data_IF_634614625175
#
_entry.id   IF_634614625175
#
_cell.length_a   1.000
_cell.length_b   1.000
_cell.length_c   1.000
_cell.angle_alpha   90.00
_cell.angle_beta   90.00
_cell.angle_gamma   90.00
#
_symmetry.space_group_name_H-M   'P 1'
#
loop_
_entity.id
_entity.type
_entity.pdbx_description
1 polymer ?
#
# COMPACT_ATOMS: atom_id res chain seq x y z
N UNK A 1 11.76 63.41 -53.73
CA UNK A 1 12.02 63.08 -52.58
C UNK A 1 11.45 61.75 -51.94
N UNK A 2 11.90 60.61 -52.46
CA UNK A 2 11.11 59.16 -51.90
C UNK A 2 11.25 59.00 -50.74
N UNK A 3 10.08 58.37 -50.12
CA UNK A 3 9.84 57.95 -48.75
C UNK A 3 10.33 56.78 -48.42
N UNK A 4 11.27 55.90 -47.80
CA UNK A 4 11.75 55.22 -47.33
C UNK A 4 10.32 54.22 -46.44
N UNK A 5 9.58 53.39 -46.47
CA UNK A 5 8.60 52.60 -45.70
C UNK A 5 9.52 51.83 -44.55
N UNK A 6 9.45 52.03 -43.14
CA UNK A 6 10.13 51.24 -42.19
C UNK A 6 9.56 49.90 -41.92
N UNK A 7 10.46 48.66 -42.46
CA UNK A 7 9.92 47.35 -41.53
C UNK A 7 9.92 47.11 -40.90
N UNK A 8 8.98 47.05 -39.39
CA UNK A 8 9.05 46.55 -38.10
C UNK A 8 9.18 45.38 -37.79
N UNK A 9 9.88 44.52 -37.54
CA UNK A 9 11.48 43.57 -37.13
C UNK A 9 9.66 42.86 -35.85
N UNK A 10 9.09 42.02 -35.65
CA UNK A 10 8.01 41.24 -34.89
C UNK A 10 9.15 40.75 -34.11
N UNK A 11 9.62 40.60 -32.94
CA UNK A 11 10.12 39.34 -32.70
C UNK A 11 9.37 38.41 -31.90
N UNK A 12 9.32 37.23 -32.41
CA UNK A 12 7.98 35.49 -31.84
C UNK A 12 9.02 35.51 -30.25
N UNK A 13 8.86 36.09 -29.39
CA UNK A 13 8.72 35.12 -28.08
C UNK A 13 8.21 33.90 -28.02
N UNK A 14 9.00 32.84 -28.30
CA UNK A 14 8.75 31.33 -27.91
C UNK A 14 8.42 31.26 -26.49
N UNK A 15 7.44 30.85 -25.64
CA UNK A 15 7.11 30.76 -24.67
C UNK A 15 8.01 29.12 -24.56
N UNK A 16 8.91 28.43 -23.71
CA UNK A 16 8.97 26.94 -23.45
C UNK A 16 7.99 27.38 -22.43
N UNK A 17 7.00 26.14 -22.91
CA UNK A 17 6.10 25.38 -21.78
C UNK A 17 6.87 24.44 -20.79
N UNK A 18 7.23 24.68 -19.84
CA UNK A 18 7.79 23.80 -18.70
C UNK A 18 6.47 22.54 -18.35
N UNK A 19 6.56 21.71 -19.19
CA UNK A 19 5.58 20.30 -18.62
C UNK A 19 5.84 19.77 -17.34
N UNK A 20 5.02 20.64 -17.16
CA UNK A 20 4.86 19.93 -15.20
C UNK A 20 5.02 18.69 -14.87
N UNK A 21 5.74 17.83 -14.64
CA UNK A 21 6.03 16.55 -14.36
C UNK A 21 5.07 16.63 -13.11
N UNK A 22 3.93 15.23 -13.22
CA UNK A 22 2.55 15.23 -12.61
C UNK A 22 3.48 14.27 -11.53
N UNK A 23 3.47 15.16 -10.31
CA UNK A 23 3.82 14.32 -9.12
C UNK A 23 3.05 12.71 -8.84
N UNK A 24 4.16 12.01 -8.56
CA UNK A 24 3.65 10.76 -8.67
C UNK A 24 2.91 10.22 -7.80
N UNK A 25 1.39 9.88 -7.47
CA UNK A 25 0.72 9.32 -6.64
C UNK A 25 1.24 8.19 -5.76
N UNK A 26 1.32 8.80 -4.14
CA UNK A 26 1.72 7.09 -3.36
C UNK A 26 0.33 6.17 -3.58
N UNK A 27 0.84 5.03 -3.97
CA UNK A 27 -0.18 4.31 -3.87
C UNK A 27 -0.93 4.02 -2.37
N UNK A 28 -2.24 3.94 -2.08
CA UNK A 28 -2.67 3.70 -0.59
C UNK A 28 -3.21 1.99 -1.19
N UNK A 29 -2.93 1.48 0.35
CA UNK A 29 -3.24 -0.09 0.55
C UNK A 29 -4.00 -0.20 1.40
N UNK A 30 -4.95 -0.83 1.58
CA UNK A 30 -5.82 -1.51 2.43
C UNK A 30 -5.38 -2.77 2.42
N UNK A 31 -4.92 -3.61 3.39
CA UNK A 31 -4.53 -4.93 3.73
C UNK A 31 -5.99 -5.21 4.52
N UNK A 32 -6.66 -6.07 3.81
CA UNK A 32 -8.17 -6.48 4.03
C UNK A 32 -8.27 -8.13 4.46
N UNK A 33 -7.13 -8.38 3.44
CA UNK A 33 -7.27 -10.01 3.70
C UNK A 33 -7.90 -10.75 2.63
N UNK A 34 -8.77 -9.81 1.80
CA UNK A 34 -9.56 -10.63 0.56
C UNK A 34 -8.95 -10.97 -0.38
N UNK A 35 -7.91 -10.37 -0.69
CA UNK A 35 -7.25 -10.83 -1.87
C UNK A 35 -5.81 -10.56 -1.63
N UNK A 36 -5.16 -11.62 -2.68
CA UNK A 36 -3.86 -11.35 -2.68
C UNK A 36 -3.41 -9.96 -4.34
N UNK A 37 -1.95 -10.03 -4.05
CA UNK A 37 -1.26 -9.41 -4.88
C UNK A 37 -1.75 -9.07 -6.47
N UNK A 38 -2.59 -10.26 -6.74
CA UNK A 38 -2.84 -9.89 -8.05
C UNK A 38 -3.96 -9.85 -8.06
N UNK A 39 -4.83 -9.82 -7.21
CA UNK A 39 -6.43 -9.35 -7.12
C UNK A 39 -7.27 -10.87 -6.96
N UNK A 40 -6.46 -11.78 -6.52
CA UNK A 40 -7.29 -13.33 -6.93
C UNK A 40 -8.20 -12.88 -5.39
N UNK A 41 -9.30 -13.76 -5.08
CA UNK A 41 -9.63 -13.65 -3.84
C UNK A 41 -9.04 -15.11 -2.89
N UNK A 42 -8.66 -14.36 -1.51
CA UNK A 42 -8.03 -15.45 -0.79
C UNK A 42 -9.24 -15.98 -0.02
N UNK A 43 -9.35 -17.46 0.00
CA UNK A 43 -10.26 -18.23 1.34
C UNK A 43 -9.73 -18.36 2.64
N UNK A 44 -10.45 -18.23 3.19
CA UNK A 44 -10.08 -18.51 4.75
C UNK A 44 -9.80 -20.27 4.45
N UNK A 45 -8.64 -20.46 5.12
CA UNK A 45 -8.36 -21.94 5.58
C UNK A 45 -7.12 -22.04 4.77
N UNK A 46 -7.01 -20.97 3.84
CA UNK A 46 -5.23 -20.57 2.82
C UNK A 46 -4.39 -20.97 4.18
N UNK A 47 -3.36 -22.31 4.21
CA UNK A 47 -2.65 -22.78 4.47
C UNK A 47 -1.24 -22.67 3.77
N UNK A 48 -0.94 -22.02 2.70
CA UNK A 48 0.61 -22.25 2.01
C UNK A 48 0.90 -20.54 1.89
N UNK A 49 1.90 -20.15 2.41
CA UNK A 49 2.82 -19.23 1.74
C UNK A 49 1.83 -17.65 2.20
N UNK A 50 0.78 -17.67 2.97
CA UNK A 50 -0.05 -16.67 3.49
C UNK A 50 0.81 -15.46 4.05
N UNK A 51 1.88 -15.44 4.49
CA UNK A 51 2.67 -14.33 4.61
C UNK A 51 3.12 -13.65 3.70
N UNK A 52 3.29 -14.38 2.29
CA UNK A 52 3.98 -13.47 1.53
C UNK A 52 2.88 -12.94 0.14
N UNK A 53 1.63 -13.54 0.27
CA UNK A 53 0.17 -13.13 -0.52
C UNK A 53 0.66 -11.55 -1.31
N UNK A 54 1.39 -10.86 -0.46
CA UNK A 54 1.34 -9.35 -0.46
C UNK A 54 2.79 -8.63 -1.01
N UNK A 55 3.37 -9.51 -1.11
CA UNK A 55 5.20 -9.46 -1.21
C UNK A 55 5.20 -8.02 -2.19
N UNK A 56 4.29 -8.13 -3.48
CA UNK A 56 4.52 -7.19 -4.64
C UNK A 56 3.49 -5.80 -4.01
N UNK A 57 3.05 -5.57 -2.88
CA UNK A 57 2.41 -4.63 -2.47
C UNK A 57 4.19 -3.71 -1.26
N UNK A 58 4.54 -4.93 -1.33
CA UNK A 58 6.20 -4.65 -0.59
C UNK A 58 6.00 -4.98 1.05
N UNK A 59 4.89 -5.58 1.42
CA UNK A 59 4.26 -6.29 2.39
C UNK A 59 4.93 -7.75 2.96
N UNK A 60 6.13 -8.58 3.61
CA UNK A 60 6.02 -9.60 4.51
C UNK A 60 5.38 -9.74 5.66
N UNK A 61 4.96 -11.25 5.98
CA UNK A 61 4.15 -11.19 7.36
C UNK A 61 4.62 -12.70 7.76
N UNK A 62 4.83 -12.37 9.01
CA UNK A 62 5.51 -13.61 10.07
C UNK A 62 4.56 -13.57 11.24
N UNK A 63 5.17 -15.20 11.81
CA UNK A 63 4.61 -15.15 12.99
C UNK A 63 5.82 -15.77 14.20
N UNK A 64 6.27 -15.45 15.27
CA UNK A 64 6.92 -16.02 15.70
C UNK A 64 6.77 -16.81 16.55
N UNK A 65 5.55 -17.79 16.69
CA UNK A 65 5.08 -19.03 17.05
C UNK A 65 5.67 -19.95 15.85
N UNK A 66 6.30 -19.93 14.61
CA UNK A 66 6.91 -20.46 13.43
C UNK A 66 5.35 -22.00 13.25
N UNK A 67 6.56 -23.42 12.81
CA UNK A 67 5.27 -24.18 11.86
C UNK A 67 4.35 -24.98 12.80
N UNK A 68 4.23 -24.93 14.29
CA UNK A 68 3.31 -25.19 15.35
C UNK A 68 2.04 -24.74 15.24
N UNK A 69 2.21 -23.13 14.74
CA UNK A 69 0.91 -22.07 15.34
C UNK A 69 1.30 -21.28 13.53
N UNK A 70 1.06 -21.40 12.67
CA UNK A 70 1.21 -21.14 11.52
C UNK A 70 0.35 -19.91 11.17
N UNK A 71 0.42 -19.12 10.59
CA UNK A 71 -0.40 -17.50 10.05
C UNK A 71 -1.59 -18.83 9.25
N UNK A 72 -2.72 -18.42 9.62
CA UNK A 72 -3.80 -18.19 8.34
C UNK A 72 -4.87 -17.25 8.05
N UNK A 73 -5.98 -17.58 7.56
CA UNK A 73 -6.84 -17.09 7.06
C UNK A 73 -8.22 -17.26 8.31
N UNK A 74 -9.08 -16.73 8.79
CA UNK A 74 -9.78 -17.04 9.80
C UNK A 74 -11.30 -16.14 8.78
N UNK A 75 -12.74 -16.68 8.64
CA UNK A 75 -13.71 -16.07 7.66
C UNK A 75 -14.41 -15.65 8.92
N UNK A 76 -13.74 -14.00 9.38
CA UNK A 76 -14.94 -13.39 10.39
C UNK A 76 -16.49 -13.55 10.32
N UNK A 77 -16.76 -13.42 8.78
CA UNK A 77 -18.03 -13.49 8.50
C UNK A 77 -18.78 -14.58 8.35
N UNK A 78 -19.20 -14.86 9.57
CA UNK A 78 -19.44 -16.74 10.25
C UNK A 78 -20.44 -16.09 11.01
N UNK A 79 -21.20 -16.83 11.51
CA UNK A 79 -21.98 -16.60 12.64
C UNK A 79 -23.65 -16.63 11.67
N UNK A 80 -24.85 -16.05 12.78
CA UNK A 80 -26.12 -16.05 12.40
C UNK A 80 -26.57 -15.02 11.06
N UNK A 81 -25.97 -13.71 11.25
CA UNK A 81 -25.89 -12.97 10.28
C UNK A 81 -25.56 -13.48 9.05
N UNK A 82 -24.94 -14.83 8.81
CA UNK A 82 -24.36 -15.09 7.36
C UNK A 82 -24.98 -16.67 6.89
N UNK A 83 -25.23 -17.07 7.65
CA UNK A 83 -26.22 -18.54 7.93
C UNK A 83 -24.93 -19.42 7.85
N UNK A 84 -23.32 -19.36 7.73
CA UNK A 84 -22.43 -20.17 7.92
C UNK A 84 -21.95 -20.65 9.30
N UNK A 85 -21.82 -21.76 10.06
CA UNK A 85 -20.84 -21.93 11.34
C UNK A 85 -19.12 -21.54 11.70
N UNK A 86 -18.83 -20.84 12.15
CA UNK A 86 -17.66 -20.58 12.10
C UNK A 86 -16.56 -21.87 12.44
N UNK A 87 -15.59 -21.83 11.62
CA UNK A 87 -14.50 -22.95 12.09
C UNK A 87 -13.99 -22.94 13.29
N UNK A 88 -13.32 -24.16 13.31
CA UNK A 88 -12.71 -24.10 14.39
C UNK A 88 -13.70 -24.16 15.62
N UNK A 89 -14.94 -23.87 15.98
CA UNK A 89 -15.68 -23.37 17.24
C UNK A 89 -15.13 -22.17 18.03
N UNK A 90 -14.86 -21.12 16.77
CA UNK A 90 -13.89 -20.09 17.10
C UNK A 90 -14.83 -19.15 16.15
N UNK A 91 -15.95 -18.88 17.40
CA UNK A 91 -17.07 -17.98 17.75
C UNK A 91 -17.20 -16.65 17.87
N UNK A 92 -16.20 -16.32 18.69
CA UNK A 92 -15.71 -15.30 19.16
C UNK A 92 -14.97 -14.45 18.13
N UNK A 93 -14.39 -14.85 17.64
CA UNK A 93 -13.72 -13.62 16.13
C UNK A 93 -14.82 -13.80 15.03
N UNK A 94 -16.33 -13.94 15.34
CA UNK A 94 -17.23 -13.66 14.27
C UNK A 94 -17.29 -12.25 14.33
N UNK A 95 -17.95 -11.83 13.34
CA UNK A 95 -18.13 -10.12 13.03
C UNK A 95 -19.45 -10.20 12.55
N UNK A 96 -20.47 -8.68 12.50
CA UNK A 96 -21.16 -8.83 11.88
C UNK A 96 -22.42 -8.16 13.44
N UNK A 97 -23.75 -7.56 12.13
CA UNK A 97 -24.57 -6.65 13.25
C UNK A 97 -25.31 -7.46 14.46
N UNK A 98 -25.33 -8.93 14.24
CA UNK A 98 -25.65 -9.58 15.87
C UNK A 98 -24.37 -9.49 16.92
N UNK A 99 -23.57 -9.10 16.23
CA UNK A 99 -22.48 -8.95 17.60
C UNK A 99 -22.03 -7.60 17.45
N UNK A 100 -22.58 -6.85 17.65
CA UNK A 100 -22.44 -5.13 17.53
C UNK A 100 -21.21 -4.25 16.36
N UNK A 101 -20.52 -5.58 15.41
CA UNK A 101 -19.34 -5.20 14.62
C UNK A 101 -20.04 -4.70 13.45
N UNK A 102 -18.70 -4.45 12.41
CA UNK A 102 -19.27 -4.61 10.89
C UNK A 102 -18.83 -5.77 10.77
N UNK A 103 -19.06 -6.64 9.51
CA UNK A 103 -18.73 -7.57 8.64
C UNK A 103 -16.75 -6.82 8.21
N UNK A 104 -16.20 -7.85 8.89
CA UNK A 104 -14.67 -7.49 8.18
C UNK A 104 -14.43 -8.77 7.01
N UNK A 105 -14.93 -10.02 7.06
CA UNK A 105 -14.43 -10.72 6.03
C UNK A 105 -13.16 -11.74 6.44
N UNK A 106 -12.50 -12.15 5.58
CA UNK A 106 -11.35 -13.02 5.70
C UNK A 106 -10.20 -11.79 6.80
N UNK A 107 -9.84 -12.41 7.85
CA UNK A 107 -8.97 -12.25 8.75
C UNK A 107 -7.80 -12.71 9.49
N UNK A 108 -6.87 -12.38 9.46
CA UNK A 108 -5.30 -12.87 9.87
C UNK A 108 -5.32 -13.29 11.16
N UNK A 109 -4.90 -14.30 11.58
CA UNK A 109 -4.28 -15.29 12.89
C UNK A 109 -3.64 -15.77 12.28
N UNK A 110 -3.11 -16.26 13.85
CA UNK A 110 -1.98 -17.20 14.52
C UNK A 110 -3.00 -18.63 14.75
N UNK A 111 -2.63 -19.64 13.86
CA UNK A 111 -3.65 -20.86 14.16
C UNK A 111 -3.26 -21.68 15.29
N UNK A 112 -4.40 -22.48 15.97
CA UNK A 112 -3.78 -23.32 16.78
C UNK A 112 -3.51 -24.33 16.62
N UNK A 113 -3.33 -24.89 15.24
CA UNK A 113 -3.25 -25.96 15.03
C UNK A 113 -3.14 -25.92 13.45
N UNK A 114 -1.66 -26.43 13.17
CA UNK A 114 -1.54 -27.27 11.56
C UNK A 114 -2.17 -27.76 10.73
N UNK A 115 -2.89 -28.52 10.79
CA UNK A 115 -3.97 -29.38 9.90
C UNK A 115 -5.30 -28.99 9.98
N UNK A 116 -5.80 -28.41 10.97
CA UNK A 116 -6.82 -28.10 11.73
C UNK A 116 -7.43 -27.36 10.52
N UNK A 117 -8.79 -26.62 10.84
CA UNK A 117 -9.50 -25.79 10.57
C UNK A 117 -8.97 -24.12 10.93
N UNK A 118 -9.50 -23.16 10.59
CA UNK A 118 -8.88 -21.87 11.36
C UNK A 118 -9.60 -21.40 12.26
N UNK A 119 -8.78 -21.84 13.62
CA UNK A 119 -8.85 -21.61 14.52
C UNK A 119 -7.86 -20.57 15.36
N UNK A 120 -8.34 -19.58 16.30
CA UNK A 120 -6.62 -18.80 16.54
C UNK A 120 -6.11 -19.18 17.79
N UNK A 121 -4.76 -18.74 18.14
CA UNK A 121 -3.71 -19.32 19.42
C UNK A 121 -4.57 -18.73 20.63
N UNK A 122 -5.46 -19.07 21.25
CA UNK A 122 -5.26 -18.60 22.76
C UNK A 122 -4.09 -18.35 23.58
N UNK A 123 -2.89 -18.58 23.27
CA UNK A 123 -1.24 -18.89 23.53
C UNK A 123 -0.98 -17.38 22.72
N UNK A 124 -1.63 -16.57 22.18
CA UNK A 124 -1.33 -15.29 21.17
C UNK A 124 0.13 -15.68 20.17
N UNK A 125 0.59 -14.14 21.01
CA UNK A 125 2.16 -13.86 19.81
C UNK A 125 2.55 -12.89 19.01
N UNK A 126 4.03 -12.85 18.35
CA UNK A 126 3.67 -11.75 17.78
C UNK A 126 3.38 -11.74 15.88
N UNK A 127 2.37 -11.41 14.99
CA UNK A 127 2.48 -10.77 13.83
C UNK A 127 3.39 -9.99 13.69
N UNK A 128 4.37 -10.03 12.82
CA UNK A 128 5.30 -9.04 12.10
C UNK A 128 4.89 -8.74 11.07
N UNK A 129 4.92 -7.61 10.62
CA UNK A 129 4.66 -7.15 8.96
C UNK A 129 5.85 -6.62 8.89
N UNK A 130 6.87 -6.75 7.91
CA UNK A 130 7.90 -6.29 7.36
C UNK A 130 7.89 -5.70 6.05
N UNK A 131 7.93 -4.17 6.26
CA UNK A 131 7.77 -3.35 4.52
C UNK A 131 9.20 -3.50 4.08
N UNK A 132 9.43 -3.55 2.45
CA UNK A 132 10.41 -3.51 1.67
C UNK A 132 10.68 -1.99 1.58
N UNK A 133 10.15 -1.22 1.64
CA UNK A 133 10.38 0.42 1.63
C UNK A 133 9.29 0.91 3.35
N UNK A 134 10.30 2.17 3.91
CA UNK A 134 9.46 2.68 4.66
C UNK A 134 8.41 3.68 4.43
N UNK A 135 6.86 3.13 4.65
CA UNK A 135 5.48 3.20 4.49
C UNK A 135 4.80 4.47 5.26
N UNK A 136 3.91 4.85 5.17
CA UNK A 136 3.04 5.81 6.01
C UNK A 136 2.09 5.01 6.71
N UNK A 137 2.26 4.43 7.91
CA UNK A 137 0.97 4.32 8.61
C UNK A 137 0.20 4.60 9.08
N UNK A 138 -1.21 4.46 8.62
CA UNK A 138 -2.36 5.49 8.98
C UNK A 138 -3.27 4.57 10.10
N UNK A 139 -3.27 3.52 9.70
CA UNK A 139 -4.27 2.95 11.14
C UNK A 139 -4.04 1.42 11.11
N UNK A 140 -4.22 0.55 11.92
CA UNK A 140 -4.80 -1.23 12.21
C UNK A 140 -5.84 -1.62 13.17
N UNK A 141 -6.36 -2.68 12.11
CA UNK A 141 -7.97 -3.02 13.05
C UNK A 141 -7.69 -4.33 13.69
N UNK A 142 -8.34 -5.01 14.97
CA UNK A 142 -7.85 -6.14 15.70
C UNK A 142 -9.03 -6.26 15.63
N UNK A 143 -9.34 -7.83 15.60
CA UNK A 143 -10.48 -8.20 16.22
C UNK A 143 -10.17 -8.93 17.61
N UNK A 144 -11.40 -9.21 18.39
CA UNK A 144 -11.62 -9.86 19.89
C UNK A 144 -10.11 -10.34 20.63
N UNK A 145 -9.04 -9.05 20.63
CA UNK A 145 -8.29 -8.86 21.88
C UNK A 145 -8.69 -8.93 22.85
N UNK A 146 -8.25 -10.75 23.49
CA UNK A 146 -9.30 -11.29 24.91
C UNK A 146 -7.68 -11.63 25.44
N UNK A 147 -7.93 -11.73 27.02
CA UNK A 147 -6.65 -12.01 27.85
C UNK A 147 -6.74 -13.51 27.86
N UNK A 148 -5.37 -14.04 27.53
CA UNK A 148 -4.39 -15.18 28.38
C UNK A 148 -4.44 -14.86 29.97
N UNK A 149 -4.93 -15.10 30.91
CA UNK A 149 -5.15 -15.24 32.13
C UNK A 149 -3.61 -15.00 32.92
N UNK A 150 -2.35 -15.75 32.28
CA UNK A 150 -1.41 -15.21 32.48
C UNK A 150 -0.27 -14.31 31.81
N UNK A 151 -0.87 -14.02 30.58
CA UNK A 151 -0.21 -12.75 29.97
C UNK A 151 -1.35 -11.32 29.28
N UNK A 152 -1.51 -10.45 30.05
CA UNK A 152 -2.23 -9.56 29.62
C UNK A 152 -1.40 -8.26 28.58
N UNK A 153 -0.07 -8.55 28.58
CA UNK A 153 0.91 -7.51 27.84
C UNK A 153 0.76 -7.57 26.18
N UNK A 154 -0.77 -7.53 25.94
CA UNK A 154 -0.70 -6.90 24.54
C UNK A 154 0.02 -5.85 24.40
N UNK A 155 0.67 -5.33 22.69
CA UNK A 155 0.62 -4.32 22.15
C UNK A 155 0.75 -4.05 20.48
N UNK A 156 1.03 -2.97 20.17
CA UNK A 156 1.16 -2.87 18.58
C UNK A 156 3.01 -1.88 18.67
N UNK A 157 3.76 -2.21 18.11
CA UNK A 157 4.95 -1.43 18.13
C UNK A 157 5.65 -1.26 16.49
N UNK A 158 5.66 0.41 16.09
CA UNK A 158 5.90 0.43 15.18
C UNK A 158 7.57 0.81 15.31
N UNK A 159 8.48 0.10 13.70
CA UNK A 159 10.03 0.45 13.92
C UNK A 159 9.96 1.44 12.67
N UNK A 160 10.91 2.32 13.24
CA UNK A 160 10.85 3.70 12.22
C UNK A 160 12.38 3.35 11.82
N UNK A 161 12.68 4.47 10.78
CA UNK A 161 13.59 3.95 9.55
C UNK A 161 15.15 4.98 10.47
N UNK A 162 14.48 5.77 11.38
CA UNK A 162 15.33 6.45 12.24
C UNK A 162 16.33 5.90 13.52
N UNK A 163 15.61 4.62 13.22
CA UNK A 163 15.71 3.59 14.78
C UNK A 163 14.83 3.57 15.88
N UNK A 164 14.51 4.43 15.61
CA UNK A 164 13.35 4.43 16.90
C UNK A 164 11.92 3.62 16.63
N UNK A 165 11.39 3.65 18.22
CA UNK A 165 10.55 2.78 17.58
C UNK A 165 8.90 3.61 18.65
N UNK A 166 7.57 2.96 18.26
CA UNK A 166 6.17 3.86 18.55
C UNK A 166 5.53 2.85 19.31
N UNK A 167 5.04 2.86 20.26
CA UNK A 167 4.69 1.83 21.14
C UNK A 167 3.21 2.06 21.73
N UNK A 168 2.22 1.36 21.30
CA UNK A 168 0.88 1.27 22.26
C UNK A 168 0.38 0.24 22.65
N UNK A 169 -0.13 0.07 23.70
CA UNK A 169 -0.42 -0.73 24.47
C UNK A 169 -2.15 -1.05 24.05
N UNK A 170 -2.50 -2.58 24.02
CA UNK A 170 -3.93 -2.83 23.47
C UNK A 170 -4.42 -2.79 24.67
N UNK A 171 -5.76 -2.31 23.69
CA UNK A 171 -6.88 -2.10 25.15
C UNK A 171 -7.76 -3.79 24.49
N UNK A 172 -7.74 -4.76 26.16
CA UNK A 172 -8.48 -5.51 25.81
C UNK A 172 -9.69 -5.41 25.56
N UNK A 173 -10.39 -6.36 24.75
CA UNK A 173 -11.45 -5.82 24.43
C UNK A 173 -12.48 -7.55 24.88
N UNK A 174 -13.63 -7.38 24.44
CA UNK A 174 -14.70 -8.82 24.90
C UNK A 174 -15.15 -9.41 23.42
N UNK A 175 -15.64 -10.31 23.76
CA UNK A 175 -15.68 -11.80 22.41
C UNK A 175 -16.29 -10.81 21.39
N UNK A 176 -15.59 -11.20 20.02
CA UNK A 176 -16.06 -10.37 18.64
C UNK A 176 -15.86 -8.84 18.35
N UNK A 177 -15.09 -8.01 19.47
CA UNK A 177 -15.03 -6.83 19.65
C UNK A 177 -14.02 -6.17 18.55
N UNK A 178 -14.23 -5.38 17.97
CA UNK A 178 -13.31 -4.55 17.17
C UNK A 178 -12.63 -3.35 17.59
N UNK A 179 -11.30 -3.53 17.46
CA UNK A 179 -10.23 -2.46 18.39
C UNK A 179 -9.66 -1.92 17.17
N UNK A 180 -9.27 -0.23 16.05
CA UNK A 180 -8.50 0.57 15.69
C UNK A 180 -7.95 1.42 16.26
N UNK A 181 -6.46 0.87 16.24
CA UNK A 181 -5.04 1.87 16.60
C UNK A 181 -4.52 3.19 15.58
N UNK A 182 -4.51 4.32 15.91
CA UNK A 182 -4.24 5.19 14.98
C UNK A 182 -2.55 5.60 14.63
N UNK A 183 -2.17 5.30 13.90
CA UNK A 183 -0.76 5.85 13.89
C UNK A 183 -0.72 6.81 12.95
N UNK A 184 -1.64 7.78 12.73
CA UNK A 184 -1.58 8.53 11.08
C UNK A 184 -0.27 9.66 11.87
N UNK A 185 -0.38 9.79 13.24
CA UNK A 185 0.54 11.11 13.66
C UNK A 185 2.23 11.04 13.14
N UNK A 186 2.41 9.56 12.74
CA UNK A 186 3.68 8.76 12.74
C UNK A 186 3.99 9.92 11.48
N UNK A 187 5.56 9.86 11.74
CA UNK A 187 6.16 11.10 10.58
C UNK A 187 6.00 10.13 8.70
N UNK A 188 5.70 10.82 7.76
CA UNK A 188 5.22 9.90 7.13
C UNK A 188 6.51 9.12 5.98
N UNK A 189 6.34 8.14 5.47
CA UNK A 189 7.05 7.23 4.99
C UNK A 189 8.44 7.01 6.04
N UNK A 190 8.18 6.37 7.71
CA UNK A 190 8.88 5.89 8.65
C UNK A 190 8.77 4.63 8.81
N UNK A 191 7.82 4.10 8.37
CA UNK A 191 7.64 2.84 9.22
C UNK A 191 7.84 1.64 8.34
N UNK A 192 9.04 0.89 9.19
CA UNK A 192 9.88 0.01 8.55
C UNK A 192 9.29 -1.52 8.77
N UNK A 193 8.45 -1.80 10.11
CA UNK A 193 8.26 -2.70 10.75
C UNK A 193 6.97 -2.35 11.14
N UNK A 194 5.94 -3.42 11.56
CA UNK A 194 5.18 -3.17 12.34
C UNK A 194 4.82 -4.46 13.41
N UNK A 195 4.91 -4.59 14.56
CA UNK A 195 4.89 -5.76 15.56
C UNK A 195 3.35 -5.77 16.08
N UNK A 196 2.72 -6.92 16.16
CA UNK A 196 1.33 -6.67 16.68
C UNK A 196 1.47 -7.64 17.55
N UNK A 197 1.44 -7.99 18.83
CA UNK A 197 1.76 -8.73 20.41
C UNK A 197 0.58 -9.13 20.68
N UNK A 198 -0.47 -10.34 20.82
CA UNK A 198 -1.83 -10.75 20.86
C UNK A 198 -1.53 -11.19 22.43
N UNK A 199 -2.24 -11.12 23.40
CA UNK A 199 -1.26 -11.54 24.84
C UNK A 199 -2.34 -12.85 24.98
N UNK A 200 -3.71 -12.96 24.25
CA UNK A 200 -4.31 -14.09 23.70
C UNK A 200 -4.86 -14.59 22.79
N UNK A 201 -5.81 -14.91 22.32
CA UNK A 201 -6.88 -15.07 21.02
C UNK A 201 -7.07 -13.09 20.61
N UNK A 202 -7.32 -13.80 19.28
CA UNK A 202 -7.14 -12.01 18.48
C UNK A 202 -6.69 -12.51 17.01
N UNK A 203 -7.42 -11.47 16.01
CA UNK A 203 -7.01 -11.20 14.78
C UNK A 203 -6.71 -10.46 14.29
N UNK A 204 -6.22 -10.11 12.96
CA UNK A 204 -5.55 -8.61 12.73
C UNK A 204 -6.77 -8.85 11.54
N UNK A 205 -7.51 -7.62 11.51
CA UNK A 205 -8.40 -7.61 10.74
C UNK A 205 -7.94 -6.80 9.36
N UNK A 206 -7.05 -5.87 9.72
CA UNK A 206 -6.61 -5.08 8.57
C UNK A 206 -5.24 -4.05 8.75
N UNK A 207 -4.88 -3.66 7.97
CA UNK A 207 -3.85 -2.55 8.35
C UNK A 207 -3.84 -1.70 6.87
N UNK A 208 -3.95 -0.37 7.54
CA UNK A 208 -4.02 1.06 5.99
C UNK A 208 -2.78 1.54 5.87
N UNK A 209 -1.42 1.49 4.64
CA UNK A 209 -0.39 2.59 4.67
C UNK A 209 -0.34 2.50 3.25
N UNK A 210 0.23 4.10 3.01
CA UNK A 210 0.59 4.47 1.80
C UNK A 210 2.20 4.16 1.80
N UNK A 211 2.88 3.63 0.20
CA UNK A 211 4.34 3.81 0.33
C UNK A 211 4.67 4.67 -0.68
N UNK A 212 5.87 4.94 -1.07
CA UNK A 212 6.72 6.21 -1.27
C UNK A 212 5.85 5.91 -2.68
N UNK A 213 5.93 7.62 -3.26
CA UNK A 213 5.37 7.29 -4.93
C UNK A 213 6.61 7.35 -5.58
N UNK A 214 6.33 6.43 -6.21
CA UNK A 214 7.98 5.55 -7.29
C UNK A 214 7.50 6.80 -8.15
N UNK A 215 8.91 7.79 -8.27
CA UNK A 215 9.53 8.53 -9.21
C UNK A 215 8.80 8.37 -10.54
N UNK A 216 8.25 9.34 -11.16
CA UNK A 216 7.13 9.45 -12.57
C UNK A 216 8.25 8.42 -13.59
N UNK A 217 7.74 6.94 -14.07
CA UNK A 217 8.55 5.89 -14.87
C UNK A 217 8.86 7.05 -16.54
N UNK A 218 10.07 7.39 -16.54
CA UNK A 218 10.38 8.59 -17.87
C UNK A 218 9.60 8.09 -19.12
N UNK A 219 8.65 8.92 -19.31
CA UNK A 219 7.93 9.07 -20.50
C UNK A 219 9.19 8.33 -21.63
N UNK A 220 8.11 7.08 -22.19
CA UNK A 220 9.68 6.70 -23.35
C UNK A 220 9.60 8.00 -24.19
N UNK A 221 11.21 8.48 -24.27
CA UNK A 221 10.83 9.63 -25.32
C UNK A 221 10.65 9.37 -26.70
N UNK A 222 9.90 10.11 -26.75
CA UNK A 222 9.10 9.96 -28.73
C UNK A 222 10.35 10.78 -29.05
N UNK A 223 11.33 10.01 -29.91
CA UNK A 223 12.18 10.39 -30.93
C UNK A 223 11.93 12.07 -31.29
N UNK A 224 12.30 13.10 -30.98
CA UNK A 224 12.21 14.35 -31.57
C UNK A 224 12.59 14.13 -32.82
N UNK A 225 11.47 14.49 -34.20
CA UNK A 225 11.92 14.68 -35.49
C UNK A 225 12.66 15.10 -35.57
N UNK A 226 14.06 14.76 -35.99
CA UNK A 226 15.78 15.25 -35.98
C UNK A 226 14.82 16.74 -37.36
N UNK A 227 14.63 17.82 -37.11
CA UNK A 227 14.17 19.28 -37.43
C UNK A 227 15.05 19.67 -37.57
N UNK A 228 16.90 19.21 -37.53
CA UNK A 228 17.80 20.04 -38.00
C UNK A 228 18.25 19.74 -39.62
N UNK A 229 17.24 18.96 -40.29
CA UNK A 229 17.46 18.71 -41.41
C UNK A 229 16.11 19.98 -42.15
N UNK A 230 15.69 20.86 -41.33
CA UNK A 230 14.23 21.51 -42.22
C UNK A 230 14.34 22.63 -42.33
N UNK A 231 15.73 23.68 -41.87
CA UNK A 231 16.01 25.01 -42.22
C UNK A 231 16.91 25.27 -42.45
N UNK A 232 17.06 24.47 -43.96
CA UNK A 232 18.44 24.89 -44.37
C UNK A 232 17.87 25.15 -45.93
N UNK A 233 16.43 24.69 -46.57
CA UNK A 233 15.84 24.57 -47.88
C UNK A 233 15.14 25.71 -48.01
N UNK A 234 15.17 26.86 -47.71
CA UNK A 234 14.50 28.24 -48.24
C UNK A 234 15.82 29.52 -48.55
N UNK A 235 16.85 29.26 -48.61
CA UNK A 235 17.59 30.42 -48.99
C UNK A 235 18.54 30.08 -50.12
N UNK A 236 17.89 29.65 -51.41
CA UNK A 236 19.13 29.69 -52.40
C UNK A 236 18.00 29.53 -53.68
N UNK A 237 17.28 30.64 -54.15
CA UNK A 237 16.89 31.11 -55.77
C UNK A 237 16.59 32.45 -55.55
N UNK A 238 18.00 33.40 -56.36
CA UNK A 238 17.67 34.68 -56.67
C UNK A 238 18.35 35.47 -56.40
N UNK A 239 20.03 35.26 -57.23
CA UNK A 239 21.17 36.05 -57.24
C UNK A 239 21.57 36.40 -58.45
N UNK A 240 20.98 36.48 -59.08
CA UNK A 240 21.79 36.07 -60.78
C UNK A 240 21.12 37.19 -62.20
N UNK A 241 21.65 38.05 -62.24
CA UNK A 241 21.60 38.94 -63.56
C UNK A 241 22.58 40.64 -63.35
N UNK A 242 23.90 39.77 -63.96
CA UNK A 242 25.02 40.49 -64.13
C UNK A 242 24.83 41.57 -65.06
N UNK A 243 25.29 42.86 -64.61
CA UNK A 243 25.67 43.68 -66.00
C UNK A 243 26.55 43.51 -67.05
N UNK A 244 26.43 43.66 -68.29
CA UNK A 244 27.08 43.31 -69.45
C UNK A 244 27.30 44.72 -69.68
N UNK A 245 28.46 44.76 -69.15
CA UNK A 245 29.85 46.61 -70.68
C UNK A 245 29.76 45.57 -71.75
N UNK A 246 29.58 46.53 -73.05
CA UNK A 246 30.17 46.42 -73.90
C UNK A 246 30.16 47.74 -74.52
N UNK A 247 31.59 48.31 -74.92
CA UNK A 247 32.57 49.08 -75.30
C UNK A 247 31.30 50.81 -75.20
#
# INVERSE_FOLDING_TARGET
MKKLSTLTLTAALVTLVTVGANPALADTYLLDFEKDDAGNLLQAGTKTNIGEQWAKFGVHITSNKGSNHPLRLFNSNCGPDFGITCSGGDADLATGPSFGTKPQGNVLIINENTNEEPDDWAGGGIISFAFDKPVSLDYVTLIDIDENLNNTNGYLEAFLKDGTTEKQSLTLGTDNSLSTYDFSYLPEYSVTKLDIKLPGSGAVSGIKFRDFPDPPKPSKKVPEPTSTLGLLMLGAMGAGSVFKRYK
#
